data_IF_210387850249
#
_entry.id   IF_210387850249
#
_cell.length_a   1.000
_cell.length_b   1.000
_cell.length_c   1.000
_cell.angle_alpha   90.00
_cell.angle_beta   90.00
_cell.angle_gamma   90.00
#
_symmetry.space_group_name_H-M   'P 1'
#
loop_
_entity.id
_entity.type
_entity.pdbx_description
1 polymer ?
#
# COMPACT_ATOMS: atom_id res chain seq x y z
N UNK A 1 6.20 11.54 13.27
CA UNK A 1 5.96 13.33 13.07
C UNK A 1 5.20 13.82 14.36
N UNK A 2 6.06 14.44 15.20
CA UNK A 2 5.24 14.93 16.56
C UNK A 2 5.15 16.66 16.15
N UNK A 3 6.70 16.70 15.45
CA UNK A 3 7.06 18.48 14.84
C UNK A 3 6.90 18.76 13.81
N UNK A 4 5.98 17.93 12.44
CA UNK A 4 5.80 19.11 11.60
C UNK A 4 5.43 19.91 11.03
N UNK A 5 4.47 20.38 11.87
CA UNK A 5 4.17 21.80 11.36
C UNK A 5 5.00 23.14 11.91
N UNK A 6 5.94 22.81 13.01
CA UNK A 6 7.21 23.23 13.45
C UNK A 6 8.27 23.77 12.58
N UNK A 7 7.95 22.38 11.76
CA UNK A 7 9.45 22.37 10.92
C UNK A 7 9.01 22.74 9.43
N UNK A 8 7.56 22.93 9.06
CA UNK A 8 7.12 23.69 8.13
C UNK A 8 7.11 25.22 7.97
N UNK A 9 6.76 25.58 9.48
CA UNK A 9 6.43 26.82 9.57
C UNK A 9 7.74 27.35 9.69
N UNK A 10 9.08 26.86 9.67
CA UNK A 10 10.35 27.52 8.47
C UNK A 10 10.33 27.66 7.07
N UNK A 11 9.53 26.57 6.35
CA UNK A 11 9.63 26.73 5.21
C UNK A 11 8.27 27.54 4.37
N UNK A 12 7.26 27.71 5.48
CA UNK A 12 5.80 27.82 4.87
C UNK A 12 5.61 28.88 3.99
N UNK A 13 6.76 29.64 4.07
CA UNK A 13 6.85 31.67 3.22
C UNK A 13 7.46 31.03 1.70
N UNK A 14 7.45 29.95 1.72
CA UNK A 14 7.83 29.56 0.10
C UNK A 14 6.94 29.09 -0.45
N UNK A 15 5.64 28.60 -0.13
CA UNK A 15 4.41 27.95 -0.37
C UNK A 15 3.87 29.03 -1.56
N UNK A 16 3.35 28.45 -2.37
CA UNK A 16 2.46 29.02 -3.41
C UNK A 16 1.11 27.90 -3.84
N UNK A 17 -0.04 28.57 -4.01
CA UNK A 17 -1.02 27.71 -4.56
C UNK A 17 -1.10 27.42 -5.96
N UNK A 18 -1.72 26.45 -6.63
CA UNK A 18 -1.86 25.17 -5.97
C UNK A 18 -1.10 24.11 -5.72
N UNK A 19 -1.74 24.01 -4.49
CA UNK A 19 -0.78 22.35 -3.48
C UNK A 19 -1.38 21.53 -3.50
N UNK A 20 0.33 20.05 -3.33
CA UNK A 20 -0.39 18.78 -3.51
C UNK A 20 0.67 18.74 -2.30
N UNK A 21 -0.06 17.89 -1.72
CA UNK A 21 0.36 17.24 -0.44
C UNK A 21 0.35 15.63 -0.88
N UNK A 22 2.00 15.10 -1.38
CA UNK A 22 1.52 14.00 -1.64
C UNK A 22 2.55 13.20 -0.65
N UNK A 23 1.24 12.15 -0.06
CA UNK A 23 1.59 11.13 0.20
C UNK A 23 2.03 11.00 1.72
N UNK A 24 1.52 10.37 2.69
CA UNK A 24 1.75 10.40 4.32
C UNK A 24 0.84 10.32 4.92
N UNK A 25 1.32 10.14 6.63
CA UNK A 25 0.10 9.80 7.28
C UNK A 25 -0.30 11.05 7.84
N UNK A 26 -2.27 10.21 8.44
CA UNK A 26 -2.91 11.07 8.00
C UNK A 26 -2.79 12.02 9.15
N UNK A 27 -2.65 12.25 10.50
CA UNK A 27 -2.07 13.26 10.99
C UNK A 27 -1.12 14.49 10.92
N UNK A 28 -0.04 13.76 10.48
CA UNK A 28 1.10 15.04 9.32
C UNK A 28 0.35 15.67 8.38
N UNK A 29 -0.50 14.97 7.28
CA UNK A 29 -1.01 15.82 5.95
C UNK A 29 -2.39 16.65 6.84
N UNK A 30 -3.37 16.49 7.82
CA UNK A 30 -3.95 16.89 8.13
C UNK A 30 -3.57 18.24 8.83
N UNK A 31 -2.28 18.32 9.87
CA UNK A 31 -1.83 19.72 10.38
C UNK A 31 -0.91 20.14 9.42
N UNK A 32 -0.94 19.99 7.76
CA UNK A 32 -0.08 20.86 7.31
C UNK A 32 -1.23 21.27 6.48
N UNK A 33 -2.40 20.74 5.81
CA UNK A 33 -3.56 21.61 5.60
C UNK A 33 -3.68 22.92 6.85
N UNK A 34 -3.97 22.16 7.74
CA UNK A 34 -4.75 23.09 8.83
C UNK A 34 -3.83 24.68 8.82
N UNK A 35 -2.01 24.21 8.40
CA UNK A 35 -1.80 25.27 9.11
C UNK A 35 -1.07 26.38 7.71
N UNK A 36 -1.20 25.36 6.32
CA UNK A 36 -1.34 26.30 5.14
C UNK A 36 -2.96 27.33 5.06
N UNK A 37 -3.36 27.04 5.63
CA UNK A 37 -4.70 27.96 5.59
C UNK A 37 -5.81 28.65 4.45
N UNK A 38 -4.88 27.65 3.78
CA UNK A 38 -5.57 27.58 2.07
C UNK A 38 -6.87 27.32 1.80
N UNK A 39 -7.84 27.84 0.59
CA UNK A 39 -9.09 27.53 0.07
C UNK A 39 -9.18 26.17 -0.08
N UNK A 40 -10.25 25.22 0.08
CA UNK A 40 -10.29 24.01 -0.02
C UNK A 40 -9.55 23.50 -1.78
N UNK A 41 -10.18 24.43 -2.42
CA UNK A 41 -9.85 24.03 -3.50
C UNK A 41 -8.41 24.65 -4.23
N UNK A 42 -7.42 24.96 -3.35
CA UNK A 42 -5.59 25.23 -3.94
C UNK A 42 -4.76 24.11 -3.07
N UNK A 43 -5.72 22.98 -2.31
CA UNK A 43 -4.94 21.85 -1.51
C UNK A 43 -5.23 20.57 -2.15
N UNK A 44 -4.72 19.81 -2.63
CA UNK A 44 -5.00 18.55 -2.95
C UNK A 44 -3.91 17.83 -2.25
N UNK A 45 -4.55 16.45 -1.54
CA UNK A 45 -4.07 15.27 -0.60
C UNK A 45 -4.04 14.37 -1.73
N UNK A 46 -3.05 14.15 -1.79
CA UNK A 46 -2.88 12.55 -2.83
C UNK A 46 -2.47 11.26 -1.52
N UNK A 47 -3.06 10.06 -1.95
CA UNK A 47 -2.76 8.52 -1.31
C UNK A 47 -3.18 7.85 -2.55
N UNK A 48 -2.28 6.57 -2.46
CA UNK A 48 -2.04 5.58 -3.43
C UNK A 48 -2.96 4.31 -2.58
N UNK A 49 -3.78 4.54 -1.58
CA UNK A 49 -4.40 3.76 -0.90
C UNK A 49 -5.59 4.62 -0.59
N UNK A 50 -6.85 3.22 -0.52
CA UNK A 50 -8.20 3.97 0.11
C UNK A 50 -8.41 4.29 1.66
N UNK A 51 -7.79 3.26 2.35
CA UNK A 51 -7.26 3.36 3.41
C UNK A 51 -7.35 4.04 3.90
N UNK A 52 -5.69 4.81 3.72
CA UNK A 52 -5.19 5.68 3.66
C UNK A 52 -5.72 7.44 3.69
N UNK A 53 -6.74 7.40 1.82
CA UNK A 53 -7.32 8.31 1.68
C UNK A 53 -8.71 8.32 2.84
N UNK A 54 -9.56 7.20 3.10
CA UNK A 54 -10.17 8.08 3.88
C UNK A 54 -9.91 8.06 5.67
N UNK A 55 -8.45 7.62 6.09
CA UNK A 55 -8.14 8.35 7.47
C UNK A 55 -8.15 9.80 7.40
N UNK A 56 -7.53 10.00 6.30
CA UNK A 56 -6.86 11.47 6.02
C UNK A 56 -8.21 12.35 5.98
N UNK A 57 -9.38 11.82 5.11
CA UNK A 57 -10.57 12.71 5.07
C UNK A 57 -11.02 12.90 6.76
N UNK A 58 -11.32 11.66 7.43
CA UNK A 58 -11.47 11.66 8.85
C UNK A 58 -10.77 12.78 10.00
N UNK A 59 -9.70 12.56 10.07
CA UNK A 59 -8.34 13.05 10.32
C UNK A 59 -8.92 15.02 10.06
N UNK A 60 -9.10 15.10 8.80
CA UNK A 60 -9.43 16.76 8.01
C UNK A 60 -10.76 17.29 8.96
N UNK A 61 -11.66 15.98 9.12
CA UNK A 61 -13.03 16.68 10.20
C UNK A 61 -12.77 17.16 11.19
N UNK A 62 -11.90 16.16 11.87
CA UNK A 62 -11.50 16.02 13.80
C UNK A 62 -10.64 17.61 13.45
N UNK A 63 -9.51 18.09 12.42
CA UNK A 63 -8.97 19.23 12.72
C UNK A 63 -9.54 20.38 12.17
N UNK A 64 -10.64 20.03 11.85
CA UNK A 64 -11.62 21.14 11.92
C UNK A 64 -11.16 22.20 10.16
N UNK A 65 -11.02 21.64 8.98
CA UNK A 65 -9.88 21.73 8.15
C UNK A 65 -10.51 20.97 6.54
N UNK A 66 -10.53 21.47 5.52
CA UNK A 66 -10.88 21.03 4.05
C UNK A 66 -9.49 20.88 3.38
N UNK A 67 -9.57 19.71 2.29
CA UNK A 67 -8.83 20.12 1.21
C UNK A 67 -9.30 18.96 0.04
N UNK A 68 -9.25 18.96 -1.10
CA UNK A 68 -9.20 18.02 -2.10
C UNK A 68 -8.77 16.57 -1.62
N UNK A 69 -9.00 15.53 -0.91
CA UNK A 69 -8.94 14.36 -1.12
C UNK A 69 -8.73 13.23 -1.64
N UNK A 70 -7.44 12.53 -2.81
CA UNK A 70 -7.99 11.92 -4.05
C UNK A 70 -6.96 10.41 -3.76
N UNK A 71 -7.52 9.64 -4.29
CA UNK A 71 -6.59 8.05 -4.01
C UNK A 71 -6.23 8.42 -5.71
N UNK A 72 -4.86 7.83 -6.00
CA UNK A 72 -3.91 7.75 -6.89
C UNK A 72 -3.56 6.43 -7.40
N UNK A 73 -3.26 5.75 -8.34
CA UNK A 73 -2.23 4.50 -8.48
C UNK A 73 -0.81 5.33 -8.20
N UNK A 74 -0.46 6.61 -9.05
CA UNK A 74 1.18 7.28 -9.38
C UNK A 74 0.54 8.97 -8.87
N UNK A 75 1.45 9.84 -8.38
CA UNK A 75 1.02 10.96 -8.78
C UNK A 75 0.73 11.70 -10.38
N UNK A 76 1.58 11.09 -10.87
CA UNK A 76 1.27 11.46 -12.46
C UNK A 76 0.35 11.03 -13.07
N UNK A 77 -0.90 10.92 -12.61
CA UNK A 77 -2.12 10.65 -12.49
C UNK A 77 -2.92 11.66 -12.58
N UNK A 78 -2.57 12.68 -11.73
CA UNK A 78 -2.97 13.89 -11.57
C UNK A 78 -2.00 14.61 -12.59
N UNK A 79 -3.03 16.02 -13.00
CA UNK A 79 -2.69 17.14 -13.90
C UNK A 79 -1.16 17.86 -13.91
N UNK A 80 -0.40 18.52 -14.53
CA UNK A 80 1.08 18.61 -13.67
C UNK A 80 0.65 20.24 -13.72
N UNK A 81 -0.24 20.86 -12.77
CA UNK A 81 -0.46 22.13 -12.20
C UNK A 81 0.02 22.64 -10.71
N UNK A 82 0.79 21.46 -10.47
CA UNK A 82 0.87 22.42 -8.92
C UNK A 82 2.29 23.16 -8.91
N UNK A 83 2.18 24.71 -8.28
CA UNK A 83 2.85 25.29 -7.68
C UNK A 83 4.00 24.93 -6.88
N UNK A 84 3.00 23.93 -5.92
CA UNK A 84 3.80 23.07 -4.88
C UNK A 84 3.58 21.67 -4.27
N UNK A 85 4.98 21.36 -4.32
CA UNK A 85 4.54 19.71 -3.93
C UNK A 85 5.19 19.49 -2.71
N UNK A 86 4.31 19.17 -1.59
CA UNK A 86 4.70 19.03 -0.44
C UNK A 86 4.67 17.41 -0.01
N UNK A 87 5.96 16.94 -0.02
CA UNK A 87 5.94 14.85 0.72
C UNK A 87 6.37 15.17 2.05
N UNK A 88 5.34 14.80 3.24
CA UNK A 88 5.78 14.56 4.85
C UNK A 88 6.32 13.33 4.63
N UNK A 89 7.54 13.11 4.17
CA UNK A 89 8.28 12.12 4.23
C UNK A 89 8.37 10.98 5.91
N UNK A 90 7.89 10.10 6.03
CA UNK A 90 7.79 8.69 7.12
C UNK A 90 9.06 8.43 7.24
N UNK A 91 9.60 8.48 8.17
CA UNK A 91 10.91 7.58 8.58
C UNK A 91 11.02 6.01 8.20
N UNK A 92 9.59 5.44 8.15
CA UNK A 92 8.98 4.45 7.99
C UNK A 92 9.41 3.84 6.74
N UNK A 93 8.86 4.67 5.72
CA UNK A 93 8.85 4.64 4.27
C UNK A 93 10.28 4.31 3.84
N UNK A 94 10.18 3.24 2.81
CA UNK A 94 11.14 2.50 2.07
C UNK A 94 12.07 3.24 1.12
N UNK A 95 13.31 3.01 0.80
CA UNK A 95 14.12 4.42 -0.11
C UNK A 95 13.54 4.75 -1.32
N UNK A 96 13.33 3.15 -1.77
CA UNK A 96 12.81 3.45 -3.02
C UNK A 96 11.32 3.96 -3.61
N UNK A 97 10.33 3.96 -2.41
CA UNK A 97 9.20 4.50 -2.39
C UNK A 97 9.46 6.30 -2.16
N UNK A 98 10.45 6.68 -1.13
CA UNK A 98 11.06 7.94 -1.45
C UNK A 98 10.77 8.67 -2.38
N UNK A 99 12.00 8.11 -3.15
CA UNK A 99 12.66 7.92 -4.67
C UNK A 99 12.12 8.07 -5.54
N UNK A 100 10.62 7.67 -5.57
CA UNK A 100 9.45 7.64 -6.64
C UNK A 100 8.56 8.41 -6.81
N UNK A 101 8.40 8.91 -5.15
CA UNK A 101 7.77 9.76 -4.74
C UNK A 101 8.23 11.16 -4.89
N UNK A 102 9.55 11.38 -4.97
CA UNK A 102 10.17 12.95 -5.31
C UNK A 102 10.42 12.96 -6.63
N UNK A 103 10.43 11.86 -7.78
CA UNK A 103 10.60 11.67 -9.63
C UNK A 103 9.15 12.07 -9.45
N UNK A 104 7.99 11.38 -9.44
CA UNK A 104 6.15 11.63 -9.31
C UNK A 104 6.26 12.94 -8.96
N UNK A 105 6.89 13.50 -8.27
CA UNK A 105 6.15 14.94 -8.02
C UNK A 105 7.06 15.85 -8.80
N UNK A 106 8.30 15.49 -9.12
CA UNK A 106 8.84 16.46 -10.17
C UNK A 106 7.69 16.41 -11.55
N UNK A 107 7.03 15.24 -12.09
CA UNK A 107 5.91 15.54 -12.92
C UNK A 107 5.06 16.04 -12.82
N UNK A 108 4.12 16.35 -11.32
CA UNK A 108 3.33 17.34 -11.75
C UNK A 108 3.42 18.44 -10.99
N UNK A 109 4.65 18.92 -11.12
CA UNK A 109 5.13 20.52 -10.60
C UNK A 109 5.09 20.91 -12.18
N UNK A 110 4.46 22.28 -12.07
CA UNK A 110 4.61 23.44 -12.78
C UNK A 110 5.76 23.85 -12.69
N UNK A 111 6.48 24.09 -14.25
CA UNK A 111 8.04 25.01 -14.38
C UNK A 111 8.01 25.71 -13.24
N UNK A 112 8.65 26.44 -12.63
CA UNK A 112 9.01 27.12 -11.94
C UNK A 112 8.22 26.61 -10.14
N UNK A 113 7.53 25.35 -10.34
CA UNK A 113 6.96 24.86 -8.44
C UNK A 113 8.00 24.49 -8.09
N UNK A 114 8.20 24.87 -6.82
CA UNK A 114 8.68 23.95 -5.70
C UNK A 114 8.28 22.82 -5.13
N UNK A 115 9.51 21.71 -4.90
CA UNK A 115 8.88 20.51 -4.27
C UNK A 115 9.63 20.69 -2.70
N UNK A 116 8.90 20.01 -1.76
CA UNK A 116 9.08 20.50 -0.79
C UNK A 116 9.53 19.28 -0.18
N UNK A 117 10.32 18.69 0.75
CA UNK A 117 10.39 17.39 1.57
C UNK A 117 10.41 17.77 3.05
N UNK A 118 9.76 17.73 3.87
CA UNK A 118 9.77 17.21 5.12
C UNK A 118 9.89 15.93 6.01
N UNK A 119 11.13 15.72 6.17
CA UNK A 119 11.92 14.80 6.88
C UNK A 119 12.02 14.75 8.51
N UNK A 120 11.43 13.75 8.96
CA UNK A 120 11.53 13.49 10.28
C UNK A 120 12.99 13.11 11.19
N UNK A 121 13.90 12.84 10.41
CA UNK A 121 15.17 12.66 10.64
C UNK A 121 15.92 14.07 11.00
N UNK A 122 16.64 13.76 12.55
CA UNK A 122 17.24 15.51 12.30
C UNK A 122 18.34 15.59 11.57
N UNK A 123 19.00 14.43 10.83
CA UNK A 123 20.44 14.82 10.06
C UNK A 123 20.01 13.59 8.63
N UNK A 124 19.18 14.16 7.62
CA UNK A 124 18.71 12.99 6.62
C UNK A 124 19.71 13.24 5.40
N UNK A 125 20.60 12.72 5.00
CA UNK A 125 21.68 13.40 3.51
C UNK A 125 21.01 12.48 2.66
N UNK A 126 19.90 11.55 2.54
CA UNK A 126 19.18 11.00 1.27
C UNK A 126 18.58 11.78 0.54
N UNK A 127 17.79 13.04 1.19
CA UNK A 127 16.61 13.27 0.52
C UNK A 127 17.40 14.69 -0.28
N UNK A 128 18.59 15.06 0.18
CA UNK A 128 19.24 16.47 -0.41
C UNK A 128 20.20 15.78 -1.46
N UNK A 129 20.62 14.60 -1.66
CA UNK A 129 21.05 13.55 -2.59
C UNK A 129 20.21 13.57 -3.94
N UNK A 130 19.25 12.65 -3.89
CA UNK A 130 17.64 12.53 -4.55
C UNK A 130 16.57 14.22 -5.19
N UNK A 131 16.82 15.01 -4.21
CA UNK A 131 16.54 16.04 -4.91
C UNK A 131 17.64 17.10 -6.09
N UNK A 132 19.09 16.75 -5.63
CA UNK A 132 19.50 17.69 -6.63
C UNK A 132 19.82 17.00 -7.56
N UNK A 133 19.66 15.59 -7.83
CA UNK A 133 19.92 14.54 -8.75
C UNK A 133 18.35 14.81 -10.11
N UNK A 134 17.09 15.07 -9.56
CA UNK A 134 16.34 15.12 -9.88
C UNK A 134 16.27 16.79 -10.26
N UNK A 135 16.34 17.76 -9.71
CA UNK A 135 15.85 19.24 -9.99
C UNK A 135 17.25 20.16 -9.99
N UNK A 136 18.29 19.27 -10.20
CA UNK A 136 19.88 20.03 -10.34
C UNK A 136 20.34 20.55 -8.63
N UNK A 137 19.84 21.47 -8.00
CA UNK A 137 19.71 21.91 -6.70
C UNK A 137 18.89 21.65 -5.95
N UNK A 138 19.51 22.02 -4.61
CA UNK A 138 18.92 21.22 -3.35
C UNK A 138 18.99 22.64 -2.21
N UNK A 139 18.04 23.14 -1.63
CA UNK A 139 18.27 23.79 -0.37
C UNK A 139 17.94 22.99 0.74
N UNK A 140 18.64 23.47 2.18
CA UNK A 140 18.14 22.32 3.18
C UNK A 140 17.77 23.33 4.43
N UNK A 141 17.20 23.16 5.67
CA UNK A 141 17.31 24.03 6.78
C UNK A 141 18.29 23.73 7.37
N UNK A 142 18.73 24.06 8.66
CA UNK A 142 19.42 23.59 9.65
C UNK A 142 18.60 22.38 10.25
N UNK A 143 19.43 21.29 10.40
CA UNK A 143 19.43 19.93 11.53
C UNK A 143 18.64 20.50 12.63
N UNK A 144 17.64 20.39 13.14
CA UNK A 144 16.97 20.39 14.48
C UNK A 144 15.72 18.86 15.20
N UNK A 145 15.33 18.90 16.27
CA UNK A 145 15.03 17.77 16.62
C UNK A 145 13.94 17.68 16.27
N UNK A 146 13.20 18.41 15.75
CA UNK A 146 12.17 18.63 14.89
C UNK A 146 12.37 17.65 13.18
N UNK A 147 13.20 17.38 12.90
CA UNK A 147 13.77 17.10 11.16
C UNK A 147 14.77 18.18 10.82
N UNK A 148 14.41 17.68 9.12
CA UNK A 148 14.85 18.75 8.21
C UNK A 148 13.68 19.06 7.33
N UNK A 149 13.73 20.22 6.80
CA UNK A 149 13.19 20.16 5.26
C UNK A 149 14.21 20.55 3.72
N UNK A 150 13.74 20.25 3.09
CA UNK A 150 14.33 20.05 1.74
C UNK A 150 13.90 20.79 0.93
N UNK A 151 14.43 21.25 -0.18
CA UNK A 151 13.42 22.13 -1.02
C UNK A 151 14.68 22.36 -2.37
N UNK A 152 13.97 22.33 -3.23
CA UNK A 152 13.95 22.17 -4.87
C UNK A 152 13.17 23.04 -5.63
N UNK A 153 13.54 23.44 -6.87
CA UNK A 153 12.72 24.54 -7.42
C UNK A 153 12.50 23.82 -9.30
N UNK A 154 11.83 22.99 -9.99
CA UNK A 154 11.32 22.55 -10.79
C UNK A 154 12.22 23.92 -12.42
N UNK A 155 13.14 23.80 -12.68
CA UNK A 155 13.55 24.53 -13.62
C UNK A 155 13.22 24.53 -15.30
N UNK A 156 13.02 23.02 -15.46
CA UNK A 156 12.64 22.89 -16.59
C UNK A 156 11.42 21.42 -16.79
N UNK A 157 10.99 21.11 -17.84
CA UNK A 157 9.94 19.83 -18.16
C UNK A 157 10.70 18.78 -17.73
N UNK A 158 9.72 17.76 -16.69
CA UNK A 158 10.26 16.42 -16.16
C UNK A 158 10.33 15.46 -17.78
N UNK A 159 12.07 15.09 -17.81
CA UNK A 159 12.03 13.52 -18.62
C UNK A 159 10.99 12.66 -18.36
N UNK A 160 11.67 11.30 -19.40
CA UNK A 160 10.81 10.31 -18.96
C UNK A 160 10.48 9.63 -17.87
N UNK A 161 9.34 9.10 -17.66
CA UNK A 161 8.62 8.73 -16.39
C UNK A 161 9.28 7.38 -16.19
N UNK A 162 9.83 7.50 -14.85
CA UNK A 162 10.32 5.96 -14.50
C UNK A 162 9.93 5.07 -13.17
N UNK A 163 9.19 3.89 -13.74
CA UNK A 163 7.97 3.62 -12.72
C UNK A 163 8.77 2.81 -11.32
N UNK A 164 10.06 2.60 -11.51
CA UNK A 164 11.11 1.97 -10.98
C UNK A 164 10.26 0.22 -10.22
N UNK A 165 10.33 -0.12 -11.82
CA UNK A 165 9.11 -1.76 -11.84
C UNK A 165 10.40 -2.66 -11.60
N UNK A 166 10.68 -3.38 -10.70
CA UNK A 166 11.62 -4.50 -10.52
C UNK A 166 10.79 -6.11 -10.92
N UNK A 167 11.50 -7.10 -11.76
CA UNK A 167 10.69 -8.20 -12.26
C UNK A 167 11.48 -9.41 -11.07
N UNK A 168 10.58 -10.19 -10.51
CA UNK A 168 10.88 -11.30 -9.87
C UNK A 168 10.36 -12.47 -10.47
N UNK A 169 11.05 -13.80 -9.68
CA UNK A 169 10.58 -15.26 -9.86
C UNK A 169 9.42 -15.57 -8.98
N UNK A 170 8.41 -16.46 -8.98
CA UNK A 170 8.16 -17.38 -7.96
C UNK A 170 7.94 -18.19 -8.43
N UNK A 171 7.77 -19.62 -7.45
CA UNK A 171 6.97 -20.87 -7.88
C UNK A 171 6.70 -21.48 -6.83
N UNK A 172 5.97 -22.85 -6.35
CA UNK A 172 5.06 -23.44 -5.07
C UNK A 172 5.13 -24.84 -5.86
N UNK A 173 5.90 -25.29 -5.09
CA UNK A 173 6.06 -26.75 -5.13
C UNK A 173 6.80 -27.29 -6.51
N UNK A 174 6.12 -28.09 -7.59
CA UNK A 174 6.42 -28.65 -8.61
C UNK A 174 5.61 -27.38 -9.92
N UNK A 175 5.27 -26.49 -9.47
CA UNK A 175 4.48 -26.06 -10.46
C UNK A 175 5.78 -24.86 -11.26
N UNK A 176 5.38 -24.78 -12.20
CA UNK A 176 5.91 -23.85 -13.28
C UNK A 176 6.06 -22.50 -12.49
N UNK A 177 7.40 -21.78 -12.83
CA UNK A 177 7.78 -20.72 -12.42
C UNK A 177 6.81 -19.45 -13.09
N UNK A 178 6.58 -18.64 -12.16
CA UNK A 178 5.91 -17.30 -13.11
C UNK A 178 6.70 -16.14 -12.81
N UNK A 179 6.87 -14.99 -13.82
CA UNK A 179 6.97 -13.67 -13.59
C UNK A 179 6.13 -13.11 -12.71
N UNK A 180 6.76 -12.08 -12.16
CA UNK A 180 5.74 -10.90 -11.55
C UNK A 180 6.97 -9.91 -11.26
N UNK A 181 6.06 -8.29 -11.60
CA UNK A 181 6.53 -7.19 -12.13
C UNK A 181 6.27 -7.01 -10.18
N UNK A 182 6.90 -5.86 -9.73
CA UNK A 182 6.83 -5.18 -8.53
C UNK A 182 7.15 -3.36 -8.61
N UNK A 183 6.29 -3.50 -7.58
CA UNK A 183 7.02 -1.04 -7.54
C UNK A 183 6.97 -0.83 -6.20
N UNK A 184 7.94 0.23 -5.81
CA UNK A 184 8.10 1.13 -4.73
C UNK A 184 6.70 0.90 -4.11
N UNK A 185 6.72 0.85 -2.38
CA UNK A 185 5.64 1.04 -2.20
C UNK A 185 4.43 0.17 -2.18
N UNK A 186 4.86 -1.34 -2.92
CA UNK A 186 3.82 -2.62 -2.88
C UNK A 186 4.61 -3.35 -1.77
N UNK A 187 3.51 -4.00 -0.85
CA UNK A 187 4.34 -5.26 -0.22
C UNK A 187 5.42 -6.13 -1.04
N UNK A 188 6.66 -6.41 -0.17
CA UNK A 188 7.19 -7.09 -0.61
C UNK A 188 8.17 -6.73 -1.93
N UNK A 189 8.11 -5.60 -2.08
CA UNK A 189 9.18 -4.99 -3.28
C UNK A 189 9.99 -6.02 -3.85
N UNK A 190 10.44 -6.29 -5.08
CA UNK A 190 11.22 -7.21 -5.76
C UNK A 190 11.78 -8.14 -5.33
N UNK A 191 10.34 -9.16 -4.54
CA UNK A 191 10.66 -10.56 -4.33
C UNK A 191 8.99 -10.75 -3.58
N UNK A 192 9.21 -12.63 -3.97
CA UNK A 192 8.05 -12.86 -3.10
C UNK A 192 8.38 -13.39 -2.13
N UNK A 193 7.16 -12.84 -1.23
CA UNK A 193 6.67 -12.87 0.31
C UNK A 193 7.51 -13.73 1.11
N UNK A 194 8.02 -14.45 2.05
CA UNK A 194 8.16 -15.44 2.64
C UNK A 194 7.14 -16.06 3.78
N UNK A 195 6.08 -15.26 4.12
CA UNK A 195 5.33 -16.12 4.69
C UNK A 195 4.37 -16.32 3.83
N UNK A 196 4.12 -15.77 2.88
CA UNK A 196 3.01 -16.05 1.55
C UNK A 196 3.37 -17.23 1.19
N UNK A 197 5.16 -17.80 0.69
CA UNK A 197 5.65 -18.99 0.25
C UNK A 197 5.40 -20.17 1.93
N UNK A 198 5.20 -19.90 2.98
CA UNK A 198 5.11 -20.40 4.03
C UNK A 198 3.90 -21.44 3.91
N UNK A 199 2.90 -19.96 3.91
CA UNK A 199 1.35 -20.45 3.33
C UNK A 199 1.03 -20.97 1.78
N UNK A 200 1.36 -20.94 0.79
CA UNK A 200 0.92 -21.57 -0.65
C UNK A 200 1.18 -22.86 0.16
N UNK A 201 2.67 -23.23 0.28
CA UNK A 201 3.22 -24.63 0.50
C UNK A 201 2.51 -25.24 1.72
N UNK A 202 1.51 -24.86 1.98
CA UNK A 202 0.53 -25.92 3.10
C UNK A 202 -0.77 -25.73 2.81
N UNK A 203 -1.51 -24.98 2.30
CA UNK A 203 -2.52 -24.18 1.60
C UNK A 203 -3.00 -26.02 0.48
N UNK A 204 -3.96 -26.46 1.07
CA UNK A 204 -4.70 -26.97 0.38
C UNK A 204 -5.85 -26.77 -0.81
N UNK A 205 -5.29 -26.47 -2.67
CA UNK A 205 -6.27 -25.81 -3.11
C UNK A 205 -6.79 -27.29 -4.16
N UNK A 206 -8.29 -27.11 -4.38
CA UNK A 206 -8.19 -28.20 -5.40
C UNK A 206 -8.87 -27.56 -6.79
N UNK A 207 -8.71 -28.61 -7.84
CA UNK A 207 -9.10 -28.22 -9.25
C UNK A 207 -10.78 -27.55 -8.70
N UNK A 208 -10.87 -26.70 -9.72
CA UNK A 208 -12.18 -25.64 -9.64
C UNK A 208 -12.69 -24.68 -8.00
N UNK A 209 -11.44 -24.69 -7.62
CA UNK A 209 -11.80 -23.84 -6.49
C UNK A 209 -11.83 -22.46 -6.47
N UNK A 210 -12.47 -21.98 -5.79
CA UNK A 210 -13.20 -20.07 -5.74
C UNK A 210 -11.81 -19.52 -4.60
N UNK A 211 -11.01 -18.94 -5.57
CA UNK A 211 -10.47 -18.50 -4.30
C UNK A 211 -10.16 -17.07 -4.18
N UNK A 212 -10.03 -16.80 -2.84
CA UNK A 212 -9.90 -15.23 -2.41
C UNK A 212 -8.03 -14.89 -2.35
N UNK A 213 -7.73 -13.87 -2.80
CA UNK A 213 -6.47 -13.35 -2.30
C UNK A 213 -6.77 -12.13 -1.49
N UNK A 214 -6.89 -12.04 -0.01
CA UNK A 214 -7.11 -10.81 0.50
C UNK A 214 -5.73 -9.83 0.92
N UNK A 215 -6.05 -8.96 0.72
CA UNK A 215 -4.95 -8.33 0.73
C UNK A 215 -3.52 -8.48 -0.10
N UNK A 216 -4.07 -8.78 -1.52
CA UNK A 216 -3.47 -9.11 -2.52
C UNK A 216 -2.09 -8.60 -2.81
N UNK A 217 -1.71 -7.45 -2.43
CA UNK A 217 -0.78 -7.04 -3.29
C UNK A 217 -0.09 -6.59 -4.93
N UNK A 218 0.45 -7.31 -5.15
CA UNK A 218 0.99 -7.18 -6.70
C UNK A 218 -0.03 -8.67 -7.26
N UNK A 219 -0.82 -9.55 -6.29
CA UNK A 219 -1.36 -10.42 -6.77
C UNK A 219 -0.71 -11.94 -6.78
N UNK A 220 0.71 -11.97 -6.34
CA UNK A 220 1.60 -12.70 -6.41
C UNK A 220 0.80 -14.49 -6.04
N UNK A 221 0.74 -13.80 -4.46
CA UNK A 221 -0.27 -14.83 -4.07
C UNK A 221 -1.59 -15.83 -4.71
N UNK A 222 -2.23 -14.63 -5.44
CA UNK A 222 -3.51 -15.06 -5.78
C UNK A 222 -3.25 -15.87 -7.15
N UNK A 223 -1.98 -15.07 -8.42
CA UNK A 223 -1.87 -16.07 -9.12
C UNK A 223 -1.01 -17.41 -9.20
N UNK A 224 -0.37 -17.75 -7.94
CA UNK A 224 0.17 -19.12 -7.77
C UNK A 224 -1.24 -20.02 -6.78
N UNK A 225 -1.50 -19.58 -6.23
CA UNK A 225 -3.18 -20.13 -5.94
C UNK A 225 -3.99 -20.61 -7.66
N UNK A 226 -4.38 -19.45 -8.41
CA UNK A 226 -4.68 -19.67 -9.27
C UNK A 226 -4.15 -20.86 -10.60
N UNK A 227 -3.53 -21.13 -10.50
CA UNK A 227 -2.79 -22.40 -10.63
C UNK A 227 -2.84 -23.54 -10.67
N UNK A 228 -2.65 -23.37 -8.79
CA UNK A 228 -3.03 -24.77 -7.99
C UNK A 228 -4.97 -25.45 -8.14
N UNK A 229 -5.60 -24.06 -8.02
CA UNK A 229 -6.96 -24.09 -8.62
C UNK A 229 -7.22 -24.77 -10.24
N UNK A 230 -6.45 -24.16 -11.13
CA UNK A 230 -6.52 -25.08 -12.38
C UNK A 230 -7.54 -24.23 -13.62
N UNK A 231 -7.73 -24.81 -14.82
CA UNK A 231 -8.51 -23.63 -15.59
C UNK A 231 -10.32 -23.59 -15.05
N UNK A 232 -10.58 -24.29 -14.00
CA UNK A 232 -11.80 -23.91 -13.83
C UNK A 232 -11.88 -23.48 -12.63
N UNK A 233 -10.60 -23.07 -11.99
CA UNK A 233 -10.82 -22.71 -10.96
C UNK A 233 -11.10 -20.94 -11.11
N UNK A 234 -11.41 -20.03 -9.88
CA UNK A 234 -11.77 -18.78 -10.01
C UNK A 234 -10.90 -17.91 -9.15
N UNK A 235 -10.22 -16.69 -9.02
CA UNK A 235 -9.57 -16.35 -8.21
C UNK A 235 -9.94 -14.84 -7.95
N UNK A 236 -10.63 -14.23 -6.77
CA UNK A 236 -10.69 -13.00 -6.82
C UNK A 236 -9.86 -12.20 -6.08
N UNK A 237 -9.23 -11.03 -6.69
CA UNK A 237 -8.02 -9.88 -6.03
C UNK A 237 -8.76 -9.35 -5.05
N UNK A 238 -8.30 -8.66 -3.38
CA UNK A 238 -8.77 -7.49 -3.18
C UNK A 238 -8.02 -7.10 -2.53
N UNK A 239 -7.51 -5.44 -2.75
CA UNK A 239 -6.39 -4.63 -2.09
C UNK A 239 -7.61 -3.27 -1.99
N UNK A 240 -7.06 -2.73 -0.82
CA UNK A 240 -7.08 -1.29 -0.54
C UNK A 240 -6.30 0.07 -1.70
N UNK A 241 -5.13 -0.38 -2.17
CA UNK A 241 -3.85 -0.31 -2.59
C UNK A 241 -4.20 0.05 -4.40
N UNK A 242 -4.79 1.03 -4.74
CA UNK A 242 -4.56 1.35 -6.26
C UNK A 242 -3.65 0.99 -6.83
N UNK A 243 -2.13 1.22 -6.63
CA UNK A 243 -0.84 0.38 -7.17
C UNK A 243 -0.74 -1.07 -7.31
N UNK A 244 -1.23 -1.56 -6.21
CA UNK A 244 -1.23 -3.04 -5.54
C UNK A 244 -2.38 -3.78 -6.68
N UNK A 245 -3.27 -3.12 -6.54
CA UNK A 245 -4.67 -3.45 -7.29
C UNK A 245 -3.80 -3.55 -9.36
N UNK A 246 -3.47 -2.61 -9.41
CA UNK A 246 -2.87 -2.33 -10.82
C UNK A 246 -1.69 -3.03 -11.34
N UNK A 247 -1.00 -3.31 -10.31
CA UNK A 247 0.18 -4.44 -10.08
C UNK A 247 -0.51 -6.29 -10.31
N UNK A 248 -1.66 -6.01 -9.86
CA UNK A 248 -2.52 -7.57 -9.67
C UNK A 248 -2.89 -7.95 -11.07
N UNK A 249 -3.57 -6.75 -11.76
CA UNK A 249 -4.26 -6.89 -13.07
C UNK A 249 -2.91 -7.22 -14.11
N UNK A 250 -2.08 -6.63 -13.92
CA UNK A 250 -0.95 -6.77 -15.28
C UNK A 250 -0.46 -8.22 -14.88
N UNK A 251 -0.02 -8.39 -13.37
CA UNK A 251 0.80 -10.05 -13.42
C UNK A 251 -0.31 -11.07 -13.11
N UNK A 252 -1.90 -10.80 -13.10
CA UNK A 252 -2.72 -11.72 -13.36
C UNK A 252 -2.32 -12.07 -14.98
N UNK A 253 -2.65 -11.09 -15.81
CA UNK A 253 -2.76 -11.09 -16.87
C UNK A 253 -1.24 -11.95 -17.75
N UNK A 254 -0.22 -11.16 -17.55
CA UNK A 254 1.30 -11.90 -17.54
C UNK A 254 1.31 -13.42 -17.29
N UNK A 255 0.62 -13.75 -16.48
CA UNK A 255 0.58 -15.51 -16.39
C UNK A 255 -0.24 -16.18 -16.44
N UNK A 256 -1.48 -15.28 -17.11
CA UNK A 256 -2.46 -16.23 -17.94
C UNK A 256 -3.47 -16.70 -16.85
N UNK A 257 -4.09 -15.88 -16.22
CA UNK A 257 -5.25 -15.65 -14.97
C UNK A 257 -6.72 -15.40 -15.94
N UNK A 258 -6.92 -16.20 -16.44
CA UNK A 258 -7.99 -15.69 -17.07
C UNK A 258 -9.61 -15.52 -16.32
N UNK A 259 -9.73 -16.16 -15.38
CA UNK A 259 -10.73 -16.80 -14.17
C UNK A 259 -10.43 -15.15 -13.48
N UNK A 260 -9.83 -14.48 -13.40
CA UNK A 260 -9.40 -13.25 -12.10
C UNK A 260 -10.67 -12.39 -12.32
N UNK A 261 -11.11 -11.78 -11.00
CA UNK A 261 -11.60 -10.83 -10.70
C UNK A 261 -10.94 -9.89 -9.88
N UNK A 262 -11.03 -8.65 -10.02
CA UNK A 262 -10.10 -7.56 -8.99
C UNK A 262 -11.32 -6.78 -8.58
N UNK A 263 -10.87 -6.52 -7.17
CA UNK A 263 -12.21 -5.48 -6.52
C UNK A 263 -11.32 -4.95 -5.78
N UNK A 264 -10.97 -2.90 -5.87
CA UNK A 264 -10.63 -2.10 -4.84
C UNK A 264 -11.15 -1.79 -3.71
N UNK A 265 -11.13 -1.84 -2.51
CA UNK A 265 -12.20 -1.63 -1.50
C UNK A 265 -11.16 -1.38 -0.30
N UNK A 266 -11.49 -0.54 0.79
CA UNK A 266 -11.13 -0.77 1.95
C UNK A 266 -11.36 -1.51 2.96
N UNK A 267 -12.60 -1.89 2.77
CA UNK A 267 -13.15 -3.26 3.31
C UNK A 267 -13.55 -4.60 2.46
N UNK A 268 -14.49 -5.13 2.62
CA UNK A 268 -15.11 -6.73 1.79
C UNK A 268 -16.04 -6.01 1.09
N UNK A 269 -16.91 -4.81 0.61
CA UNK A 269 -17.76 -4.26 -0.16
C UNK A 269 -17.22 -4.81 -1.70
N UNK A 270 -18.29 -5.21 -2.08
CA UNK A 270 -17.96 -5.82 -3.33
C UNK A 270 -18.01 -7.70 -3.76
N UNK A 271 -17.67 -7.76 -2.40
CA UNK A 271 -17.48 -9.36 -2.30
C UNK A 271 -18.90 -10.28 -1.55
N UNK A 272 -19.57 -11.32 -1.93
CA UNK A 272 -20.68 -12.02 -1.97
C UNK A 272 -20.03 -12.67 -0.87
N UNK A 273 -21.07 -12.90 0.29
CA UNK A 273 -21.20 -14.12 1.05
C UNK A 273 -21.47 -15.69 0.76
N UNK A 274 -20.55 -16.23 1.32
CA UNK A 274 -20.64 -18.20 0.81
C UNK A 274 -20.03 -18.16 -0.23
N UNK A 275 -18.92 -17.31 -1.37
CA UNK A 275 -18.63 -17.53 -2.48
C UNK A 275 -17.60 -18.23 -2.20
N UNK A 276 -16.26 -18.54 -1.44
CA UNK A 276 -14.88 -18.88 -1.71
C UNK A 276 -14.84 -20.01 -1.21
N UNK A 277 -13.97 -21.06 -1.45
CA UNK A 277 -13.63 -22.55 -0.83
C UNK A 277 -12.30 -22.08 -0.27
N UNK A 278 -11.56 -21.43 -0.51
CA UNK A 278 -10.51 -20.93 0.33
C UNK A 278 -9.95 -19.49 -0.07
N UNK A 279 -9.47 -18.86 1.22
CA UNK A 279 -9.61 -17.47 1.77
C UNK A 279 -8.32 -17.49 2.27
N UNK A 280 -7.21 -16.90 1.35
CA UNK A 280 -5.51 -16.34 1.33
C UNK A 280 -5.58 -15.72 2.20
N UNK A 281 -4.98 -15.58 3.34
CA UNK A 281 -4.79 -13.85 4.16
C UNK A 281 -3.36 -13.84 4.72
N UNK A 282 -2.37 -12.80 4.00
CA UNK A 282 -0.79 -12.42 4.91
C UNK A 282 -0.89 -10.61 5.35
N UNK A 283 -2.00 -10.80 6.04
CA UNK A 283 -2.03 -8.87 7.03
C UNK A 283 -1.03 -8.88 7.67
N UNK A 284 -0.71 -7.17 7.18
CA UNK A 284 0.56 -6.65 8.22
C UNK A 284 0.33 -7.07 10.01
N UNK A 285 1.86 -7.30 10.47
CA UNK A 285 2.10 -7.92 10.96
C UNK A 285 1.76 -7.42 13.13
N UNK A 286 0.94 -6.30 12.56
CA UNK A 286 0.42 -5.92 13.38
C UNK A 286 -0.74 -6.51 14.19
N UNK A 287 -1.33 -7.30 14.77
CA UNK A 287 -2.02 -8.44 15.46
C UNK A 287 -3.42 -7.88 15.81
N UNK A 288 -3.21 -6.37 16.25
CA UNK A 288 -4.12 -5.71 17.12
C UNK A 288 -4.63 -4.49 16.04
N UNK A 289 -4.34 -4.76 14.96
CA UNK A 289 -4.79 -3.70 14.24
C UNK A 289 -6.30 -3.81 13.38
N UNK A 290 -6.31 -2.89 13.21
CA UNK A 290 -8.43 -2.78 12.67
C UNK A 290 -8.57 -3.73 11.41
N UNK A 291 -7.60 -3.45 10.40
CA UNK A 291 -7.49 -4.78 9.68
C UNK A 291 -6.73 -6.28 9.54
N UNK A 292 -6.40 -6.69 10.46
CA UNK A 292 -6.21 -7.79 11.29
C UNK A 292 -7.64 -8.59 11.54
N UNK A 293 -8.27 -7.40 12.02
CA UNK A 293 -9.82 -8.37 12.57
C UNK A 293 -10.85 -8.39 11.21
N UNK A 294 -11.03 -7.10 10.48
CA UNK A 294 -11.61 -7.08 9.18
C UNK A 294 -11.40 -8.28 8.79
N UNK A 295 -9.95 -8.92 8.09
CA UNK A 295 -9.34 -9.86 7.43
C UNK A 295 -10.05 -11.22 8.10
N UNK A 296 -10.27 -11.30 9.14
CA UNK A 296 -10.38 -12.76 10.78
C UNK A 296 -11.55 -12.52 10.60
N UNK A 297 -12.58 -11.85 10.89
CA UNK A 297 -14.08 -11.44 11.16
C UNK A 297 -14.56 -11.61 9.64
N UNK A 298 -14.43 -10.81 8.41
CA UNK A 298 -15.05 -10.74 6.99
C UNK A 298 -14.79 -12.04 6.30
N UNK A 299 -13.69 -12.68 6.86
CA UNK A 299 -13.16 -14.12 5.83
C UNK A 299 -14.35 -14.96 5.86
N UNK A 300 -15.01 -15.08 7.74
CA UNK A 300 -15.93 -16.10 7.69
C UNK A 300 -17.43 -16.24 7.04
N UNK A 301 -18.02 -15.05 6.61
CA UNK A 301 -19.28 -15.04 5.99
C UNK A 301 -18.84 -14.78 4.29
N UNK A 302 -17.92 -15.24 4.16
CA UNK A 302 -17.74 -14.94 2.80
C UNK A 302 -17.24 -16.37 2.33
N UNK A 303 -16.72 -17.34 3.38
CA UNK A 303 -16.58 -18.65 3.07
C UNK A 303 -17.90 -19.33 2.72
N UNK A 304 -17.70 -20.14 1.56
CA UNK A 304 -18.75 -21.26 1.49
C UNK A 304 -18.58 -22.46 3.14
N UNK A 305 -19.83 -23.41 2.93
CA UNK A 305 -19.87 -24.62 3.64
C UNK A 305 -18.56 -25.62 3.56
N UNK A 306 -17.87 -25.60 4.72
CA UNK A 306 -16.29 -26.13 4.61
C UNK A 306 -15.46 -25.70 4.38
N UNK A 307 -15.74 -24.60 3.36
CA UNK A 307 -14.24 -23.50 3.21
C UNK A 307 -13.19 -23.51 4.04
N UNK A 308 -12.18 -22.96 3.39
CA UNK A 308 -11.17 -22.97 4.72
C UNK A 308 -10.37 -21.72 4.76
N UNK A 309 -10.17 -21.35 5.78
CA UNK A 309 -9.02 -20.30 5.87
C UNK A 309 -7.73 -19.87 6.52
N UNK A 310 -7.00 -19.72 5.49
CA UNK A 310 -5.41 -19.72 5.65
C UNK A 310 -4.90 -18.30 6.35
N UNK A 311 -4.29 -18.12 7.22
CA UNK A 311 -3.78 -16.89 7.70
C UNK A 311 -2.39 -17.18 8.05
N UNK A 312 -1.30 -16.72 7.32
CA UNK A 312 0.21 -16.53 8.11
C UNK A 312 1.09 -15.76 9.01
N UNK A 313 1.08 -16.01 9.61
CA UNK A 313 1.80 -14.99 10.69
C UNK A 313 2.58 -15.55 11.27
N UNK A 314 3.65 -14.23 11.81
CA UNK A 314 4.89 -14.43 13.12
C UNK A 314 4.55 -14.24 14.55
N UNK A 315 3.12 -14.56 14.91
CA UNK A 315 2.76 -14.07 15.91
C UNK A 315 1.42 -14.70 16.61
N UNK A 316 1.52 -16.22 16.40
CA UNK A 316 -0.11 -16.65 16.41
C UNK A 316 -0.50 -16.87 17.52
N UNK A 317 -0.16 -16.72 18.40
CA UNK A 317 -0.87 -16.55 19.85
C UNK A 317 -1.63 -14.64 19.62
N UNK A 318 -1.36 -14.21 18.65
CA UNK A 318 -1.81 -12.78 19.06
C UNK A 318 -3.25 -13.00 17.77
N UNK A 319 -2.96 -13.93 17.16
CA UNK A 319 -4.67 -14.00 16.12
C UNK A 319 -5.54 -15.17 16.25
N UNK A 320 -4.64 -16.24 16.91
CA UNK A 320 -5.51 -17.45 17.53
C UNK A 320 -6.96 -17.20 18.40
N UNK A 321 -6.78 -16.53 19.12
CA UNK A 321 -8.13 -16.16 19.66
C UNK A 321 -9.12 -15.68 19.10
N UNK A 322 -9.09 -14.17 18.37
CA UNK A 322 -10.04 -13.86 18.06
C UNK A 322 -9.92 -15.25 16.54
N UNK A 323 -9.39 -15.81 15.69
CA UNK A 323 -9.55 -16.83 14.71
C UNK A 323 -10.64 -17.91 15.46
N UNK A 324 -10.25 -18.11 16.57
CA UNK A 324 -11.33 -19.12 17.62
C UNK A 324 -12.69 -18.86 17.81
N UNK A 325 -12.66 -17.40 18.27
CA UNK A 325 -13.72 -16.88 18.58
C UNK A 325 -14.65 -16.03 17.17
N UNK A 326 -14.33 -16.61 15.86
CA UNK A 326 -15.12 -16.35 14.93
C UNK A 326 -15.32 -17.43 14.25
N UNK A 327 -14.39 -18.41 14.26
CA UNK A 327 -14.87 -19.79 13.31
C UNK A 327 -14.78 -21.20 14.70
N UNK A 328 -14.87 -20.83 15.93
CA UNK A 328 -15.25 -22.40 16.55
C UNK A 328 -14.08 -22.86 16.74
N UNK A 329 -12.94 -23.15 15.90
CA UNK A 329 -12.17 -23.93 15.94
C UNK A 329 -10.86 -23.65 14.81
N UNK A 330 -9.47 -23.85 15.23
CA UNK A 330 -8.46 -23.33 13.94
C UNK A 330 -7.52 -24.58 14.79
N UNK A 331 -6.16 -24.84 13.60
CA UNK A 331 -5.35 -25.40 13.94
C UNK A 331 -3.91 -24.69 13.25
N UNK A 332 -2.96 -24.90 13.71
CA UNK A 332 -1.43 -24.10 13.19
C UNK A 332 -0.60 -25.42 12.33
N UNK A 333 -0.14 -24.54 11.45
CA UNK A 333 0.98 -25.20 10.63
C UNK A 333 1.96 -24.68 10.55
N UNK A 334 3.47 -25.04 11.18
CA UNK A 334 4.64 -24.57 11.04
C UNK A 334 5.32 -24.42 9.71
N UNK A 335 5.74 -24.11 9.06
CA UNK A 335 6.20 -23.80 8.08
C UNK A 335 7.10 -22.43 7.58
N UNK A 336 8.58 -23.26 7.54
CA UNK A 336 9.21 -22.07 7.37
C UNK A 336 9.85 -20.99 8.28
N UNK A 337 9.68 -21.59 9.75
CA UNK A 337 9.72 -19.92 10.69
C UNK A 337 8.15 -19.21 10.37
N UNK A 338 7.11 -19.11 9.98
CA UNK A 338 5.84 -18.50 10.25
C UNK A 338 4.73 -20.15 10.56
N UNK A 339 3.68 -19.36 11.34
CA UNK A 339 3.16 -20.16 11.58
C UNK A 339 1.63 -19.81 10.96
N UNK A 340 1.18 -20.73 9.90
CA UNK A 340 -0.03 -20.66 9.03
C UNK A 340 -1.33 -21.19 10.07
N UNK A 341 -1.94 -20.50 10.01
CA UNK A 341 -3.36 -20.74 10.74
C UNK A 341 -4.64 -21.17 10.07
N UNK A 342 -5.12 -22.40 10.28
CA UNK A 342 -6.37 -22.91 9.52
C UNK A 342 -7.24 -22.71 10.29
N UNK A 343 -8.56 -22.50 9.36
CA UNK A 343 -9.67 -22.01 10.04
C UNK A 343 -10.79 -22.99 9.16
N UNK A 344 -11.76 -22.59 9.72
CA UNK A 344 -13.17 -23.05 8.77
C UNK A 344 -14.41 -24.05 8.16
N UNK A 345 -12.65 -25.35 7.61
CA UNK A 345 -12.36 -26.40 6.91
C UNK A 345 -13.05 -27.40 8.47
N UNK A 346 -13.04 -27.32 9.93
CA UNK A 346 -13.80 -28.31 10.90
C UNK A 346 -15.26 -28.50 11.06
N UNK A 347 -15.92 -29.37 10.06
CA UNK A 347 -17.05 -29.82 10.71
C UNK A 347 -17.93 -30.10 9.59
N UNK A 348 -17.87 -31.02 8.41
CA UNK A 348 -18.88 -31.59 7.62
C UNK A 348 -19.46 -32.76 8.40
#
# INVERSE_FOLDING_TARGET
MKHITELFATVAHRVKPPVLIAVGPPWPVANLVKTLALPETDVTCAQFDLHQTDRVRETLAEVETKAEVVTVADLWDLPPRFNTVIFPASAQADRELKLDIVEQGAHVLAVGGLFLTLSEYERDSQFAKLQKKIFGKCGETPSSENGMAFFSTKTEESGARRRHEVKYHAKIGAGAPMEFVSRPGTFSYGRFDAGSRAMLEVTEINPGDSVLDLGCGNGAVGCLAGAMAGPEGRVTFIDSSLRAMALAELNAKANGATNARFVNATRLQGLEGGTFDVILANPPYYAKSEITRLFIEGARDLLKPGGRYYLVTKMPTAVMPLIFDTFGDCSVIENRGYSVVLAGAIGA
#
